data_IF_322661516919
#
_entry.id   IF_322661516919
#
_cell.length_a   1.000
_cell.length_b   1.000
_cell.length_c   1.000
_cell.angle_alpha   90.00
_cell.angle_beta   90.00
_cell.angle_gamma   90.00
#
_symmetry.space_group_name_H-M   'P 1'
#
loop_
_entity.id
_entity.type
_entity.pdbx_description
1 polymer ?
#
# COMPACT_ATOMS: atom_id res chain seq x y z
N UNK A 1 -13.25 24.95 -6.71
CA UNK A 1 -12.01 25.58 -6.40
C UNK A 1 -10.83 25.68 -6.43
N UNK A 2 -10.27 26.08 -6.06
CA UNK A 2 -8.78 26.30 -6.95
C UNK A 2 -7.98 24.55 -6.34
N UNK A 3 -7.93 24.07 -5.28
CA UNK A 3 -7.49 23.19 -4.77
C UNK A 3 -8.53 21.71 -5.83
N UNK A 4 -9.31 21.61 -6.37
CA UNK A 4 -10.00 20.54 -7.16
C UNK A 4 -9.31 19.98 -8.36
N UNK A 5 -9.22 22.00 -8.64
CA UNK A 5 -8.08 22.45 -10.10
C UNK A 5 -6.82 21.40 -10.14
N UNK A 6 -6.11 22.28 -8.93
CA UNK A 6 -4.88 21.43 -8.93
C UNK A 6 -4.70 20.17 -8.67
N UNK A 7 -5.34 19.17 -7.74
CA UNK A 7 -5.91 17.85 -7.72
C UNK A 7 -5.79 17.20 -8.85
N UNK A 8 -7.29 17.93 -9.80
CA UNK A 8 -7.28 17.57 -11.26
C UNK A 8 -5.61 17.37 -12.22
N UNK A 9 -4.96 18.50 -11.74
CA UNK A 9 -3.47 18.67 -12.76
C UNK A 9 -2.50 17.63 -12.11
N UNK A 10 -2.69 17.32 -10.85
CA UNK A 10 -1.73 16.39 -10.36
C UNK A 10 -2.17 14.95 -10.36
N UNK A 11 -3.38 14.62 -10.79
CA UNK A 11 -3.91 13.39 -10.87
C UNK A 11 -3.56 13.18 -12.20
N UNK A 12 -3.96 13.95 -13.20
CA UNK A 12 -3.77 14.20 -14.73
C UNK A 12 -2.08 13.88 -14.99
N UNK A 13 -1.04 13.66 -14.10
CA UNK A 13 -0.20 13.24 -14.02
C UNK A 13 0.39 11.55 -14.53
N UNK A 14 0.19 11.06 -15.29
CA UNK A 14 -0.01 9.71 -15.55
C UNK A 14 1.29 9.28 -15.38
N UNK A 15 2.38 10.18 -14.99
CA UNK A 15 3.72 9.37 -14.54
C UNK A 15 3.31 8.14 -13.42
N UNK A 16 2.90 8.47 -12.40
CA UNK A 16 2.45 8.04 -11.24
C UNK A 16 1.62 6.57 -11.44
N UNK A 17 0.76 7.05 -12.13
CA UNK A 17 -0.58 6.22 -12.02
C UNK A 17 -1.76 6.17 -13.47
N UNK A 18 -1.99 5.34 -13.85
CA UNK A 18 -2.87 4.91 -15.20
C UNK A 18 -4.04 4.61 -14.48
N UNK A 19 -5.05 5.51 -14.47
CA UNK A 19 -6.54 4.75 -14.42
C UNK A 19 -7.14 3.79 -14.87
N UNK A 20 -6.66 3.78 -16.50
CA UNK A 20 -7.44 2.58 -17.22
C UNK A 20 -6.70 1.76 -16.62
N UNK A 21 -5.69 0.93 -16.24
CA UNK A 21 -5.39 -0.04 -15.51
C UNK A 21 -5.76 -0.86 -14.52
N UNK A 22 -6.69 0.38 -13.67
CA UNK A 22 -7.36 -0.52 -13.07
C UNK A 22 -8.97 -1.09 -13.73
N UNK A 23 -9.29 -0.12 -14.81
CA UNK A 23 -10.48 -0.57 -15.11
C UNK A 23 -10.19 -2.44 -15.88
N UNK A 24 -9.16 -3.09 -16.19
CA UNK A 24 -8.94 -3.81 -16.90
C UNK A 24 -9.32 -5.05 -15.92
N UNK A 25 -9.11 -4.84 -15.06
CA UNK A 25 -8.54 -6.09 -14.02
C UNK A 25 -9.72 -5.53 -12.62
N UNK A 26 -10.46 -6.59 -11.86
CA UNK A 26 -11.15 -5.98 -10.78
C UNK A 26 -10.79 -6.43 -9.68
N UNK A 27 -9.30 -6.76 -9.83
CA UNK A 27 -8.64 -7.55 -8.75
C UNK A 27 -7.60 -5.87 -8.24
N UNK A 28 -7.40 -5.39 -8.87
CA UNK A 28 -6.69 -3.70 -9.11
C UNK A 28 -7.80 -2.83 -8.86
N UNK A 29 -7.06 -1.62 -8.28
CA UNK A 29 -8.12 -0.26 -8.16
C UNK A 29 -8.43 -0.54 -6.47
N UNK A 30 -9.61 0.60 -6.61
CA UNK A 30 -10.69 0.91 -5.48
C UNK A 30 -11.45 -0.56 -5.23
N UNK A 31 -11.69 -0.27 -4.02
CA UNK A 31 -13.14 -1.25 -3.99
C UNK A 31 -14.40 -0.35 -3.97
N UNK A 32 -15.31 -1.09 -4.76
CA UNK A 32 -16.40 -0.53 -4.80
C UNK A 32 -17.08 -0.22 -3.36
N UNK A 33 -17.74 0.75 -3.02
CA UNK A 33 -18.40 1.69 -2.12
C UNK A 33 -17.64 1.92 -0.69
N UNK A 34 -16.29 1.12 -0.72
CA UNK A 34 -15.44 1.36 0.44
C UNK A 34 -14.81 2.60 0.54
N UNK A 35 -14.67 3.77 0.78
CA UNK A 35 -14.23 4.85 0.90
C UNK A 35 -12.63 4.93 1.64
N UNK A 36 -11.65 5.68 0.96
CA UNK A 36 -10.86 6.03 1.49
C UNK A 36 -10.46 6.05 3.30
N UNK A 37 -10.22 5.35 4.49
CA UNK A 37 -10.60 5.82 5.59
C UNK A 37 -11.51 4.64 6.42
N UNK A 38 -11.96 3.84 5.51
CA UNK A 38 -13.73 3.11 5.96
C UNK A 38 -12.15 2.26 7.07
N UNK A 39 -12.82 2.04 8.13
CA UNK A 39 -11.75 0.59 9.27
C UNK A 39 -13.12 -0.33 9.70
N UNK A 40 -12.21 -1.50 9.39
CA UNK A 40 -13.34 -2.80 9.80
C UNK A 40 -12.57 -3.45 10.80
N UNK A 41 -13.14 -4.94 11.73
CA UNK A 41 -12.89 -5.17 12.64
C UNK A 41 -11.76 -6.62 11.83
N UNK A 42 -11.68 -6.76 10.70
CA UNK A 42 -10.93 -7.37 9.82
C UNK A 42 -10.47 -7.09 8.68
N UNK A 43 -9.44 -7.98 7.97
CA UNK A 43 -9.08 -7.24 6.74
C UNK A 43 -9.82 -7.86 5.60
N UNK A 44 -11.33 -7.57 5.87
CA UNK A 44 -11.85 -7.80 4.40
C UNK A 44 -11.86 -7.35 3.29
N UNK A 45 -11.06 -6.14 2.90
CA UNK A 45 -10.23 -5.17 1.96
C UNK A 45 -9.04 -6.15 1.50
N UNK A 46 -8.42 -7.04 2.02
CA UNK A 46 -7.23 -7.35 1.44
C UNK A 46 -7.56 -9.19 1.88
N UNK A 47 -7.39 -9.71 1.07
CA UNK A 47 -8.23 -11.39 0.78
C UNK A 47 -7.51 -12.01 1.84
N UNK A 48 -6.39 -12.09 1.70
CA UNK A 48 -5.58 -13.22 2.61
C UNK A 48 -5.80 -12.45 4.09
N UNK A 49 -6.12 -13.78 4.75
CA UNK A 49 -6.04 -13.90 6.16
C UNK A 49 -4.57 -13.65 7.02
N UNK A 50 -3.73 -14.06 6.45
CA UNK A 50 -2.30 -14.30 7.26
C UNK A 50 -1.41 -13.44 6.36
N UNK A 51 -1.18 -14.02 5.40
CA UNK A 51 -0.21 -13.12 4.45
C UNK A 51 -0.79 -11.42 4.25
N UNK A 52 0.30 -10.58 4.47
CA UNK A 52 0.78 -9.45 4.23
C UNK A 52 0.33 -8.98 2.86
N UNK A 53 0.72 -10.06 2.05
CA UNK A 53 0.54 -9.33 0.67
C UNK A 53 -0.06 -10.25 -0.51
N UNK A 54 -1.49 -9.74 -1.09
CA UNK A 54 -2.33 -10.19 -2.31
C UNK A 54 -2.16 -10.29 -3.17
N UNK A 55 -1.55 -11.29 -4.27
CA UNK A 55 -0.91 -11.01 -5.49
C UNK A 55 -0.43 -12.21 -5.88
N UNK A 56 0.21 -12.08 -7.13
CA UNK A 56 0.51 -12.81 -8.14
C UNK A 56 2.19 -13.04 -8.35
N UNK A 57 2.92 -13.46 -9.13
CA UNK A 57 4.05 -13.60 -9.59
C UNK A 57 3.90 -13.28 -11.12
N UNK A 58 2.93 -13.21 -11.51
CA UNK A 58 2.37 -13.11 -13.51
C UNK A 58 1.70 -11.37 -13.14
N UNK A 59 0.70 -11.18 -12.21
CA UNK A 59 0.36 -9.61 -12.19
C UNK A 59 0.38 -8.86 -11.57
N UNK A 60 1.63 -9.12 -10.51
CA UNK A 60 2.19 -8.27 -9.33
C UNK A 60 0.63 -8.18 -8.27
N UNK A 61 1.27 -7.32 -7.23
CA UNK A 61 0.50 -7.63 -5.92
C UNK A 61 -0.82 -6.41 -6.09
N UNK A 62 -2.41 -7.07 -5.78
CA UNK A 62 -3.17 -6.39 -5.52
C UNK A 62 -3.45 -5.88 -4.18
N UNK A 63 -3.02 -5.84 -2.91
CA UNK A 63 -3.22 -5.39 -2.06
C UNK A 63 -2.03 -5.64 -1.01
N UNK A 64 -1.65 -4.81 0.43
CA UNK A 64 -0.95 -4.95 1.05
C UNK A 64 -1.62 -4.61 2.52
N UNK A 65 -1.31 -5.79 3.40
CA UNK A 65 -1.69 -5.08 4.73
C UNK A 65 -0.23 -4.85 5.75
N UNK A 66 -0.44 -3.31 6.32
CA UNK A 66 1.11 -3.10 7.11
C UNK A 66 0.55 -3.23 8.62
N UNK A 67 0.89 -4.36 9.53
CA UNK A 67 0.39 -4.70 10.56
C UNK A 67 1.88 -4.31 11.45
N UNK A 68 3.39 -4.03 11.46
CA UNK A 68 3.78 -3.93 12.16
C UNK A 68 4.96 -4.92 12.19
N UNK A 69 4.53 -6.30 11.11
CA UNK A 69 5.17 -7.20 11.28
C UNK A 69 6.52 -7.76 11.09
N UNK A 70 7.01 -6.21 10.68
CA UNK A 70 8.72 -6.37 9.94
C UNK A 70 9.13 -5.27 10.96
N UNK A 71 10.48 -5.67 11.56
CA UNK A 71 11.06 -4.49 12.27
C UNK A 71 11.81 -3.63 11.33
N UNK A 72 12.09 -3.63 10.27
CA UNK A 72 12.40 -3.17 9.15
C UNK A 72 11.51 -2.31 7.57
N UNK A 73 9.99 -1.94 8.44
CA UNK A 73 9.06 -1.49 7.72
C UNK A 73 9.42 -0.14 8.07
N UNK A 74 9.79 0.63 7.12
CA UNK A 74 8.96 2.12 7.42
C UNK A 74 8.26 2.97 6.99
N UNK A 75 7.18 3.36 7.87
CA UNK A 75 6.32 4.01 7.49
C UNK A 75 5.76 5.63 7.79
N UNK A 76 6.12 6.63 6.61
CA UNK A 76 5.47 7.41 6.51
C UNK A 76 4.17 8.46 6.10
N UNK A 77 2.95 7.30 5.80
CA UNK A 77 1.84 7.84 5.32
C UNK A 77 1.89 7.81 3.90
N UNK A 78 2.08 8.66 3.46
CA UNK A 78 1.91 8.47 1.93
C UNK A 78 3.42 7.86 1.02
N UNK A 79 4.13 7.57 2.42
CA UNK A 79 5.26 6.90 1.74
C UNK A 79 5.70 5.53 2.23
N UNK A 80 5.78 4.75 2.30
CA UNK A 80 6.63 3.48 3.06
C UNK A 80 7.29 2.63 2.41
N UNK A 81 8.11 1.49 3.00
CA UNK A 81 9.01 0.69 2.66
C UNK A 81 8.69 -0.53 3.35
N UNK A 82 8.08 -1.69 2.80
CA UNK A 82 7.92 -2.79 3.22
C UNK A 82 8.39 -3.94 3.08
N UNK A 83 8.52 -5.03 3.93
CA UNK A 83 9.34 -6.03 4.04
C UNK A 83 8.44 -6.93 3.44
N UNK A 84 8.75 -7.84 2.33
CA UNK A 84 8.38 -9.17 1.94
C UNK A 84 9.26 -10.40 3.18
N UNK A 85 8.69 -11.54 3.02
CA UNK A 85 9.06 -12.71 3.18
C UNK A 85 10.06 -13.09 2.41
N UNK A 86 11.67 -12.87 2.25
CA UNK A 86 12.60 -13.35 1.94
C UNK A 86 12.09 -15.03 1.04
N UNK A 87 12.98 -15.28 0.04
CA UNK A 87 12.18 -16.72 -0.97
C UNK A 87 10.98 -16.87 -1.41
N UNK A 88 10.24 -15.84 -1.83
CA UNK A 88 8.98 -16.23 -2.74
C UNK A 88 9.26 -15.35 -3.79
N UNK A 89 9.19 -15.53 -4.89
CA UNK A 89 9.23 -14.87 -6.13
C UNK A 89 8.50 -14.16 -6.20
N UNK A 90 8.42 -12.57 -5.56
CA UNK A 90 7.95 -11.73 -5.80
C UNK A 90 7.28 -10.91 -6.32
N UNK A 91 5.46 -10.94 -6.17
CA UNK A 91 4.65 -9.77 -7.03
C UNK A 91 4.81 -8.58 -6.93
N UNK A 92 5.86 -8.42 -6.10
CA UNK A 92 6.12 -7.06 -6.21
C UNK A 92 7.16 -6.46 -6.66
N UNK A 93 7.95 -7.34 -7.65
CA UNK A 93 9.10 -7.30 -8.61
C UNK A 93 7.94 -6.59 -10.23
N UNK A 94 6.65 -7.38 -10.15
CA UNK A 94 6.03 -7.53 -11.14
C UNK A 94 4.95 -5.87 -11.11
N UNK A 95 4.76 -6.00 -9.42
CA UNK A 95 4.29 -4.40 -9.43
C UNK A 95 5.50 -3.15 -9.94
N UNK A 96 6.43 -3.35 -9.35
CA UNK A 96 7.49 -2.58 -9.86
C UNK A 96 7.34 -1.85 -11.13
N UNK A 97 7.34 -2.86 -12.08
CA UNK A 97 7.66 -3.37 -13.57
C UNK A 97 6.05 -2.20 -14.07
N UNK A 98 4.94 -3.08 -13.45
CA UNK A 98 3.49 -2.71 -13.99
C UNK A 98 3.29 -1.25 -13.64
N UNK A 99 3.39 -0.78 -12.27
CA UNK A 99 2.94 0.54 -12.27
C UNK A 99 1.47 0.22 -11.57
N UNK A 100 0.59 -0.83 -11.42
CA UNK A 100 -0.93 -1.12 -10.87
C UNK A 100 -0.63 -0.77 -10.13
N UNK A 101 -2.18 -0.40 -9.28
CA UNK A 101 -2.29 0.20 -8.14
C UNK A 101 -2.75 -0.90 -7.24
N UNK A 102 -1.71 -0.49 -5.88
CA UNK A 102 -1.84 -1.80 -4.51
C UNK A 102 -2.83 -1.05 -3.68
N UNK A 103 -3.95 -1.82 -3.58
CA UNK A 103 -4.40 -1.90 -2.02
C UNK A 103 -3.66 -1.57 -0.92
N UNK A 104 -3.63 -0.44 -0.21
CA UNK A 104 -3.02 -0.49 1.64
C UNK A 104 -3.90 -0.26 2.20
N UNK A 105 -3.50 -1.23 3.54
CA UNK A 105 -4.87 -1.54 4.72
C UNK A 105 -3.71 -1.38 5.70
N UNK A 106 -3.70 -0.49 6.42
CA UNK A 106 -3.30 -0.74 7.71
C UNK A 106 -3.62 -1.24 8.91
N UNK A 107 -3.37 -1.74 9.73
CA UNK A 107 -3.86 -2.31 10.82
C UNK A 107 -3.29 -2.23 12.13
N UNK A 108 -3.05 -2.72 13.19
CA UNK A 108 -2.59 -2.16 14.61
C UNK A 108 -0.69 -2.39 14.65
N UNK A 109 -0.22 -1.13 14.68
CA UNK A 109 1.17 -1.28 14.49
C UNK A 109 1.94 0.07 15.50
N UNK A 110 1.97 -0.15 16.78
CA UNK A 110 2.82 0.90 17.55
C UNK A 110 3.59 1.75 17.12
N UNK A 111 4.58 1.25 15.97
CA UNK A 111 5.52 1.94 15.54
C UNK A 111 5.10 3.02 14.68
N UNK A 112 3.61 3.16 14.12
CA UNK A 112 3.58 3.80 12.84
C UNK A 112 2.01 4.76 13.55
N UNK A 113 2.66 5.75 13.25
CA UNK A 113 1.66 7.10 14.01
C UNK A 113 0.11 6.80 12.51
N UNK A 114 0.65 6.33 11.51
CA UNK A 114 -0.43 6.25 10.75
C UNK A 114 -1.25 5.15 11.02
N UNK A 115 -1.30 3.96 11.55
CA UNK A 115 -1.38 2.78 12.16
C UNK A 115 -3.28 3.26 12.75
N UNK A 116 -4.00 2.68 12.27
CA UNK A 116 -5.26 3.03 13.43
C UNK A 116 -5.68 2.80 14.52
N UNK A 117 -6.35 3.57 15.12
CA UNK A 117 -6.34 3.30 16.50
C UNK A 117 -7.00 1.90 17.08
N UNK A 118 -8.03 1.63 15.76
CA UNK A 118 -8.58 -0.06 16.53
C UNK A 118 -8.81 -0.54 14.90
N UNK A 119 -8.95 -1.72 14.85
CA UNK A 119 -8.79 -2.84 13.57
C UNK A 119 -7.78 -2.27 12.61
N UNK A 120 -8.49 -2.46 11.41
CA UNK A 120 -7.82 -2.23 9.91
C UNK A 120 -8.62 -1.53 8.97
N UNK A 121 -7.76 -0.15 8.63
CA UNK A 121 -8.46 0.90 7.87
C UNK A 121 -7.69 0.71 6.88
N UNK A 122 -9.05 0.78 5.27
CA UNK A 122 -8.14 0.99 4.01
C UNK A 122 -7.75 2.33 3.62
N UNK A 123 -6.78 2.48 3.25
CA UNK A 123 -5.77 3.63 3.16
C UNK A 123 -5.28 4.20 1.85
N UNK A 124 -6.34 3.64 0.94
CA UNK A 124 -6.25 3.56 -0.35
C UNK A 124 -5.25 3.15 -1.45
N UNK A 125 -4.76 4.08 -2.32
CA UNK A 125 -3.78 2.74 -3.59
C UNK A 125 -2.54 3.79 -3.52
N UNK A 126 -1.82 2.90 -3.93
CA UNK A 126 -0.21 3.19 -3.62
C UNK A 126 0.52 2.38 -4.86
N UNK A 127 1.51 2.64 -5.16
CA UNK A 127 2.19 2.54 -6.59
C UNK A 127 3.24 1.96 -6.03
N UNK A 128 4.36 0.85 -6.18
CA UNK A 128 5.33 0.26 -5.78
C UNK A 128 6.08 0.76 -7.39
N UNK A 129 7.09 1.47 -6.67
CA UNK A 129 8.10 2.58 -7.46
C UNK A 129 9.84 1.39 -7.59
N UNK A 130 10.27 1.08 -6.48
CA UNK A 130 10.62 0.08 -6.57
C UNK A 130 10.68 -1.31 -5.58
N UNK A 131 11.57 -2.02 -6.03
CA UNK A 131 11.68 -3.47 -5.50
C UNK A 131 12.84 -4.00 -5.70
N UNK A 132 13.74 -4.08 -4.13
CA UNK A 132 15.27 -4.26 -4.24
C UNK A 132 15.46 -5.34 -3.10
N UNK A 133 16.85 -5.93 -3.36
CA UNK A 133 16.98 -6.61 -2.14
C UNK A 133 17.68 -5.75 -1.35
N UNK A 134 17.65 -5.64 0.07
CA UNK A 134 18.40 -4.87 1.49
C UNK A 134 18.65 -6.08 2.69
N UNK A 135 19.89 -5.81 3.38
CA UNK A 135 19.97 -6.15 4.53
C UNK A 135 18.82 -5.68 5.79
N UNK A 136 18.42 -6.89 5.85
CA UNK A 136 17.51 -6.37 7.42
C UNK A 136 18.54 -5.96 8.41
N UNK A 137 17.94 -5.08 9.17
CA UNK A 137 18.49 -4.38 10.64
C UNK A 137 19.35 -6.06 11.36
N UNK A 138 19.25 -7.32 11.34
CA UNK A 138 19.73 -8.40 11.90
C UNK A 138 20.63 -8.89 11.10
N UNK A 139 21.06 -8.52 9.78
CA UNK A 139 21.98 -8.63 8.66
C UNK A 139 21.44 -10.00 7.91
N UNK A 140 20.31 -10.21 7.64
CA UNK A 140 20.28 -11.10 6.47
C UNK A 140 19.60 -10.65 5.59
N UNK A 141 19.33 -10.97 4.14
CA UNK A 141 19.34 -10.49 3.04
C UNK A 141 17.63 -10.50 3.09
N UNK A 142 16.83 -8.99 2.74
CA UNK A 142 15.29 -9.18 2.77
C UNK A 142 15.25 -8.39 0.94
N UNK A 143 13.89 -8.29 0.87
CA UNK A 143 13.08 -7.99 -0.27
C UNK A 143 12.54 -7.00 0.42
N UNK A 144 12.37 -5.30 -0.34
CA UNK A 144 12.23 -4.31 0.41
C UNK A 144 11.58 -3.65 -1.04
N UNK A 145 10.84 -3.38 -0.44
CA UNK A 145 9.43 -2.76 -1.40
C UNK A 145 9.08 -1.14 -1.19
N UNK A 146 9.38 0.09 -1.98
CA UNK A 146 9.19 1.40 -1.98
C UNK A 146 7.91 1.35 -2.64
N UNK A 147 6.88 1.80 -1.75
CA UNK A 147 5.53 2.18 -1.95
C UNK A 147 5.10 3.84 -2.03
N UNK A 148 4.47 4.48 -2.69
CA UNK A 148 4.30 5.87 -2.86
C UNK A 148 2.53 5.74 -3.43
N UNK A 149 1.75 6.59 -2.01
CA UNK A 149 0.66 7.01 -2.72
C UNK A 149 0.48 7.72 -3.95
N UNK A 150 -0.77 7.29 -4.09
CA UNK A 150 -1.37 8.08 -5.39
C UNK A 150 -1.79 9.40 -4.76
N UNK A 151 -1.83 10.09 -6.00
CA UNK A 151 -2.06 11.46 -5.89
C UNK A 151 -3.56 11.92 -5.47
N UNK A 152 -4.03 12.88 -4.94
CA UNK A 152 -5.33 12.93 -5.24
C UNK A 152 -6.38 12.55 -4.53
N UNK A 153 -5.86 11.65 -3.20
CA UNK A 153 -6.62 10.67 -2.53
C UNK A 153 -7.14 11.31 -1.10
N UNK A 154 -8.33 11.85 -0.56
CA UNK A 154 -8.44 11.96 1.09
C UNK A 154 -7.16 11.69 1.61
N UNK A 155 -7.11 12.76 2.42
CA UNK A 155 -6.25 13.06 3.22
C UNK A 155 -5.95 11.67 4.52
N UNK A 156 -4.61 10.96 4.56
CA UNK A 156 -4.17 10.17 5.96
C UNK A 156 -4.72 10.67 6.92
N UNK A 157 -5.75 9.93 7.63
CA UNK A 157 -5.67 10.16 9.53
C UNK A 157 -4.63 10.13 10.02
N UNK A 158 -3.86 10.57 10.77
CA UNK A 158 -2.81 10.27 11.66
C UNK A 158 -3.71 9.63 13.13
N UNK A 159 -3.07 8.47 13.95
CA UNK A 159 -3.55 7.94 15.52
C UNK A 159 -3.53 9.30 15.81
N UNK A 160 -4.44 9.74 16.62
CA UNK A 160 -4.03 10.61 17.85
C UNK A 160 -3.65 10.15 18.99
N UNK A 161 -3.31 8.12 19.28
CA UNK A 161 -3.30 7.86 20.19
C UNK A 161 -1.39 7.48 20.42
N UNK A 162 -1.10 7.93 19.12
CA UNK A 162 0.22 7.20 19.16
C UNK A 162 1.34 8.55 19.68
N UNK A 163 2.13 7.93 20.44
CA UNK A 163 3.29 8.68 21.11
C UNK A 163 4.59 8.86 20.46
#
# INVERSE_FOLDING_TARGET
MAAERMRKMLMANTEFYDPSLSEIDARFGPVPNIPVGAVFDDRRVHAPSVAGIAGTAKDGAFSVCLSGGYKDDVDQGEFFIYTGTGGQEDSFGKSAETRRPVRVVRGPNVHSKYAPARGYRYDGLYVVERAYMGKSKDGYAICQYELRRVPGQPPLPVNPNYR
#
